data_IF_160610706642
#
_entry.id   IF_160610706642
#
_cell.length_a   1.000
_cell.length_b   1.000
_cell.length_c   1.000
_cell.angle_alpha   90.00
_cell.angle_beta   90.00
_cell.angle_gamma   90.00
#
_symmetry.space_group_name_H-M   'P 1'
#
loop_
_entity.id
_entity.type
_entity.pdbx_description
1 polymer ?
#
# COMPACT_ATOMS: atom_id res chain seq x y z
N UNK A 1 -10.10 -11.34 3.78
CA UNK A 1 -11.07 -10.60 4.80
C UNK A 1 -10.66 -8.95 4.65
N UNK A 2 -11.94 -8.39 4.57
CA UNK A 2 -11.81 -6.93 4.56
C UNK A 2 -11.82 -5.86 5.41
N UNK A 3 -10.91 -5.20 5.71
CA UNK A 3 -10.52 -4.29 6.45
C UNK A 3 -10.67 -2.57 5.83
N UNK A 4 -11.34 -2.20 6.67
CA UNK A 4 -11.72 -0.87 6.83
C UNK A 4 -11.99 0.27 7.86
N UNK A 5 -11.47 1.40 7.41
CA UNK A 5 -11.87 2.72 8.63
C UNK A 5 -12.09 3.84 8.01
N UNK A 6 -12.19 4.98 8.45
CA UNK A 6 -13.21 6.01 7.95
C UNK A 6 -13.07 6.34 6.68
N UNK A 7 -11.53 6.69 6.13
CA UNK A 7 -10.34 6.96 5.12
C UNK A 7 -9.94 5.85 4.69
N UNK A 8 -9.92 4.72 5.02
CA UNK A 8 -9.51 3.72 3.87
C UNK A 8 -10.11 2.43 4.49
N UNK A 9 -10.21 1.26 2.95
CA UNK A 9 -10.59 0.51 2.78
C UNK A 9 -9.57 -0.66 2.08
N UNK A 10 -9.13 -1.82 2.84
CA UNK A 10 -8.57 -2.96 2.26
C UNK A 10 -9.12 -4.20 2.08
N UNK A 11 -8.98 -5.41 1.01
CA UNK A 11 -9.19 -6.64 1.47
C UNK A 11 -7.72 -7.42 1.27
N UNK A 12 -7.62 -8.18 2.15
CA UNK A 12 -6.95 -8.98 2.49
C UNK A 12 -6.63 -10.18 1.83
N UNK A 13 -5.18 -10.54 0.74
CA UNK A 13 -5.58 -11.73 0.12
C UNK A 13 -4.84 -12.76 0.70
N UNK A 14 -3.69 -12.57 0.84
CA UNK A 14 -2.48 -13.20 1.85
C UNK A 14 -2.29 -13.10 3.35
N UNK A 15 -2.16 -13.96 3.96
CA UNK A 15 -1.92 -13.63 5.86
C UNK A 15 -1.04 -14.69 5.95
N UNK A 16 0.23 -15.48 5.44
CA UNK A 16 1.06 -16.34 6.48
C UNK A 16 2.33 -15.93 6.80
N UNK A 17 3.13 -16.82 7.49
CA UNK A 17 4.52 -16.81 7.57
C UNK A 17 5.13 -16.03 7.01
N UNK A 18 5.12 -16.39 5.68
CA UNK A 18 6.02 -16.09 4.23
C UNK A 18 5.30 -14.83 3.72
N UNK A 19 3.97 -14.53 4.15
CA UNK A 19 3.78 -13.22 2.85
C UNK A 19 2.48 -12.88 3.83
N UNK A 20 2.49 -11.01 3.88
CA UNK A 20 1.49 -10.51 3.88
C UNK A 20 1.10 -9.40 2.07
N UNK A 21 -0.41 -10.06 1.65
CA UNK A 21 -0.38 -9.53 0.62
C UNK A 21 -1.83 -8.80 0.82
N UNK A 22 -2.15 -7.55 0.36
CA UNK A 22 -3.63 -6.71 0.52
C UNK A 22 -3.68 -6.05 -0.89
N UNK A 23 -4.63 -5.38 -1.20
CA UNK A 23 -5.37 -4.64 -1.45
C UNK A 23 -5.84 -3.20 -1.10
N UNK A 24 -5.30 -2.04 -1.35
CA UNK A 24 -5.91 -1.09 -0.90
C UNK A 24 -7.23 -0.44 -1.86
N UNK A 25 -8.50 -0.53 -1.80
CA UNK A 25 -9.26 0.52 -2.84
C UNK A 25 -10.31 1.36 -2.41
N UNK A 26 -9.93 1.84 -1.25
CA UNK A 26 -9.47 3.62 -0.77
C UNK A 26 -8.50 3.89 0.09
N UNK A 27 -7.86 4.90 -0.42
CA UNK A 27 -6.75 4.85 0.46
C UNK A 27 -6.95 6.58 0.68
N UNK A 28 -6.59 6.60 1.85
CA UNK A 28 -6.65 8.02 2.65
C UNK A 28 -5.63 8.91 1.96
N UNK A 29 -4.26 8.81 1.77
CA UNK A 29 -3.62 9.40 0.61
C UNK A 29 -3.79 10.47 -0.63
N UNK A 30 -4.31 9.30 -1.37
CA UNK A 30 -4.83 9.74 -2.55
C UNK A 30 -6.54 10.26 -2.20
N UNK A 31 -7.12 9.96 -1.46
CA UNK A 31 -8.76 10.25 -1.50
C UNK A 31 -8.36 12.10 -0.66
N UNK A 32 -7.49 12.26 0.30
CA UNK A 32 -7.40 13.67 0.74
C UNK A 32 -6.44 14.38 -0.33
N UNK A 33 -5.61 13.79 -0.86
CA UNK A 33 -4.54 15.14 -2.24
C UNK A 33 -5.67 15.12 -2.92
N UNK A 34 -6.54 14.63 -3.28
CA UNK A 34 -7.72 14.71 -4.84
C UNK A 34 -8.75 15.79 -4.29
N UNK A 35 -9.22 15.59 -2.95
CA UNK A 35 -10.51 16.43 -1.55
C UNK A 35 -9.26 17.49 -2.20
N UNK A 36 -8.22 17.93 -1.26
CA UNK A 36 -7.17 19.41 -1.45
C UNK A 36 -6.61 20.05 -2.46
N UNK A 37 -7.11 19.73 -3.91
CA UNK A 37 -6.83 20.05 -5.12
C UNK A 37 -5.42 19.77 -5.37
N UNK A 38 -4.64 18.77 -4.86
CA UNK A 38 -2.88 18.47 -4.63
C UNK A 38 -2.29 16.98 -5.56
N UNK A 39 -3.64 16.72 -6.15
CA UNK A 39 -3.24 14.92 -6.69
C UNK A 39 -1.58 14.46 -6.95
N UNK A 40 -0.86 15.48 -7.60
CA UNK A 40 0.53 15.01 -7.17
C UNK A 40 1.75 14.60 -5.93
N UNK A 41 0.86 15.10 -4.56
CA UNK A 41 1.13 15.18 -3.58
C UNK A 41 0.98 13.39 -3.33
N UNK A 42 -0.41 13.20 -3.81
CA UNK A 42 -0.30 11.43 -3.49
C UNK A 42 0.68 10.77 -4.26
N UNK A 43 1.81 10.90 -5.26
CA UNK A 43 2.04 9.92 -5.43
C UNK A 43 3.77 10.24 -4.85
N UNK A 44 3.94 11.25 -3.72
CA UNK A 44 4.82 12.10 -3.07
C UNK A 44 4.91 10.89 -1.76
N UNK A 45 3.79 10.58 -1.34
CA UNK A 45 3.37 9.22 -0.25
C UNK A 45 4.13 7.99 -0.60
N UNK A 46 3.46 7.59 -2.01
CA UNK A 46 3.49 6.27 -2.83
C UNK A 46 4.84 6.01 -2.45
N UNK A 47 5.73 6.91 -2.92
CA UNK A 47 7.15 6.80 -3.01
C UNK A 47 7.87 6.57 -1.66
N UNK A 48 7.20 7.61 -0.82
CA UNK A 48 7.31 7.48 0.94
C UNK A 48 7.44 5.85 1.12
N UNK A 49 6.58 5.16 1.06
CA UNK A 49 6.61 3.81 1.41
C UNK A 49 7.35 2.82 0.52
N UNK A 50 8.29 3.06 -0.87
CA UNK A 50 8.72 2.71 -1.02
C UNK A 50 10.55 2.78 -0.22
N UNK A 51 10.90 4.15 0.43
CA UNK A 51 12.13 4.17 1.25
C UNK A 51 11.90 3.84 2.11
N UNK A 52 10.82 3.83 2.70
CA UNK A 52 10.32 3.75 4.40
C UNK A 52 10.65 1.73 4.32
N UNK A 53 9.67 1.19 3.43
CA UNK A 53 10.48 -0.63 3.54
C UNK A 53 11.11 -1.43 2.81
N UNK A 54 11.71 -0.29 2.16
CA UNK A 54 12.58 -1.08 1.55
C UNK A 54 13.86 -1.35 2.29
N UNK A 55 13.83 -0.17 3.01
CA UNK A 55 15.07 0.09 4.30
C UNK A 55 15.21 -1.40 5.22
N UNK A 56 14.00 -1.99 5.43
CA UNK A 56 13.54 -2.86 6.35
C UNK A 56 14.20 -4.29 6.19
N UNK A 57 15.31 -4.61 6.45
CA UNK A 57 15.89 -5.96 6.02
C UNK A 57 15.54 -7.11 6.74
N UNK A 58 14.56 -7.13 7.28
CA UNK A 58 13.42 -8.69 7.23
C UNK A 58 12.54 -8.32 6.49
N UNK A 59 12.26 -7.61 5.68
CA UNK A 59 10.90 -8.21 4.73
C UNK A 59 11.40 -7.48 2.98
N UNK A 60 10.86 -7.82 2.17
CA UNK A 60 10.99 -7.15 0.96
C UNK A 60 9.48 -6.77 0.85
N UNK A 61 9.47 -5.79 -0.04
CA UNK A 61 8.41 -4.95 -0.40
C UNK A 61 8.14 -5.06 -1.79
N UNK A 62 7.26 -5.39 -1.96
CA UNK A 62 6.73 -5.17 -3.79
C UNK A 62 5.18 -4.59 -4.03
N UNK A 63 4.91 -3.79 -4.83
CA UNK A 63 3.82 -2.74 -5.42
C UNK A 63 3.92 -2.87 -6.63
N UNK A 64 3.10 -2.49 -7.33
CA UNK A 64 2.97 -2.44 -8.92
C UNK A 64 1.94 -1.52 -9.50
N UNK A 65 1.01 -0.91 -8.43
CA UNK A 65 0.13 0.06 -8.73
C UNK A 65 -0.74 0.30 -7.46
N UNK A 66 -0.63 2.06 -7.91
CA UNK A 66 -1.69 2.76 -6.59
C UNK A 66 -2.67 3.36 -7.21
N UNK A 67 -3.52 4.00 -6.69
CA UNK A 67 -4.55 5.01 -7.06
C UNK A 67 -3.91 6.13 -7.50
N UNK A 68 -2.52 6.42 -6.52
CA UNK A 68 -2.75 8.10 -6.94
C UNK A 68 -1.74 8.12 -8.00
N UNK A 69 -1.78 7.09 -8.74
CA UNK A 69 -0.18 6.76 -10.01
C UNK A 69 -1.45 6.54 -11.12
N UNK A 70 -2.98 6.83 -10.90
CA UNK A 70 -4.05 6.27 -11.75
C UNK A 70 -4.26 4.44 -11.89
N UNK A 71 -3.54 3.90 -11.34
CA UNK A 71 -3.98 2.08 -10.74
C UNK A 71 -5.32 1.92 -10.14
N UNK A 72 -6.02 0.69 -10.39
CA UNK A 72 -7.03 -0.08 -9.59
C UNK A 72 -7.44 0.08 -8.20
N UNK A 73 -6.20 -0.05 -7.80
CA UNK A 73 -6.06 0.01 -6.46
C UNK A 73 -4.43 -0.11 -6.10
N UNK A 74 -4.44 0.42 -4.92
CA UNK A 74 -2.84 -0.29 -4.31
C UNK A 74 -2.54 -1.70 -3.90
N UNK A 75 -1.49 -1.84 -4.41
CA UNK A 75 -1.10 -3.66 -4.12
C UNK A 75 -0.29 -4.00 -3.35
N UNK A 76 -0.36 -4.36 -2.29
CA UNK A 76 0.91 -4.30 -1.24
C UNK A 76 1.24 -6.01 -0.98
N UNK A 77 2.19 -5.71 -1.11
CA UNK A 77 2.98 -7.64 -1.06
C UNK A 77 4.03 -7.11 0.14
N UNK A 78 4.38 -7.74 1.20
CA UNK A 78 5.20 -8.44 1.74
C UNK A 78 5.66 -9.45 2.10
N UNK A 79 6.95 -9.76 1.82
CA UNK A 79 7.35 -10.83 1.98
C UNK A 79 8.49 -10.75 2.90
N UNK A 80 8.39 -11.78 3.69
CA UNK A 80 8.74 -12.11 5.01
C UNK A 80 10.61 -12.72 4.78
N UNK A 81 11.45 -12.28 5.02
CA UNK A 81 12.86 -12.64 4.36
C UNK A 81 13.60 -14.11 5.89
N UNK A 82 12.86 -13.88 6.39
CA UNK A 82 13.18 -14.73 7.81
C UNK A 82 12.30 -15.88 8.14
N UNK A 83 11.50 -15.97 6.78
CA UNK A 83 10.34 -17.16 6.83
C UNK A 83 11.61 -18.36 6.78
N UNK A 84 11.40 -19.91 6.65
CA UNK A 84 11.84 -21.06 6.68
C UNK A 84 11.15 -22.13 5.84
#
# INVERSE_FOLDING_TARGET
>A
MCLKGDNWESKVIQNDDNFMVFIIKKCLWHDTCIEMNCPEMGQMFCKGDIVCYRSINKISFERTQTLACGGECCDFKFINNEAK
#
